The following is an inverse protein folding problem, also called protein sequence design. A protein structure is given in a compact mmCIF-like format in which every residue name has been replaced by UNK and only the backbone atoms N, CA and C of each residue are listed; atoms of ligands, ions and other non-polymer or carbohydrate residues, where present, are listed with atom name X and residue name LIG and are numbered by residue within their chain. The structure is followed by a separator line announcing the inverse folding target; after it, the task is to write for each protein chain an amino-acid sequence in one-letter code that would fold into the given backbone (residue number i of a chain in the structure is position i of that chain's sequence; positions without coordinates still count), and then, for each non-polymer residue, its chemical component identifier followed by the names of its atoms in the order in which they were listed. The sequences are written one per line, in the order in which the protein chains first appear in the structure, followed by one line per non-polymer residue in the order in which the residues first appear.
data_IF_797222348867
#
_entry.id   IF_797222348867
#
_cell.length_a   1.000
_cell.length_b   1.000
_cell.length_c   1.000
_cell.angle_alpha   90.00
_cell.angle_beta   90.00
_cell.angle_gamma   90.00
#
_symmetry.space_group_name_H-M   'P 1'
#
loop_
_entity.id
_entity.type
_entity.pdbx_description
1 polymer ?
#
# COMPACT_ATOMS: atom_id res chain seq x y z
N UNK A 1 8.21 -10.33 -28.88
CA UNK A 1 8.78 -8.79 -28.51
C UNK A 1 7.54 -7.94 -28.16
N UNK A 2 6.67 -7.58 -26.94
CA UNK A 2 5.15 -6.95 -27.10
C UNK A 2 6.08 -5.57 -27.02
N UNK A 3 5.58 -4.41 -27.47
CA UNK A 3 6.06 -3.22 -27.68
C UNK A 3 5.13 -2.46 -26.77
N UNK A 4 5.67 -2.31 -25.53
CA UNK A 4 5.14 -1.01 -24.32
C UNK A 4 4.78 0.17 -24.96
N UNK A 5 3.58 0.66 -25.16
CA UNK A 5 3.44 2.14 -25.05
C UNK A 5 3.85 3.01 -24.13
N UNK A 6 5.13 4.02 -24.17
CA UNK A 6 5.52 4.59 -23.44
C UNK A 6 4.71 5.40 -22.79
N UNK A 7 4.40 5.73 -21.30
CA UNK A 7 3.26 6.83 -20.91
C UNK A 7 4.74 8.17 -20.41
N UNK A 8 4.13 9.71 -21.06
CA UNK A 8 5.12 10.49 -20.92
C UNK A 8 4.32 10.99 -19.82
N UNK A 9 4.68 11.44 -18.42
CA UNK A 9 4.54 12.45 -17.30
C UNK A 9 5.22 13.61 -17.87
N UNK A 10 4.11 14.44 -17.54
CA UNK A 10 4.14 16.01 -18.17
C UNK A 10 4.37 17.04 -16.81
N UNK A 11 6.09 16.93 -16.93
CA UNK A 11 6.57 18.34 -16.34
C UNK A 11 6.00 19.72 -16.68
N UNK A 12 5.35 20.08 -15.53
CA UNK A 12 5.35 21.74 -15.86
C UNK A 12 6.21 22.48 -16.36
N UNK A 13 6.06 22.94 -17.47
CA UNK A 13 6.54 24.07 -18.47
C UNK A 13 7.70 23.00 -19.59
N UNK A 14 7.57 22.92 -20.67
CA UNK A 14 7.82 22.98 -21.90
C UNK A 14 9.45 22.14 -22.39
N UNK A 15 9.40 20.68 -22.33
CA UNK A 15 10.34 20.19 -22.18
C UNK A 15 9.38 18.30 -22.73
N UNK A 16 9.14 17.73 -23.22
CA UNK A 16 9.15 16.75 -23.46
C UNK A 16 10.01 15.78 -23.44
N UNK A 17 10.62 15.36 -21.84
CA UNK A 17 11.00 14.34 -22.06
C UNK A 17 10.83 12.94 -22.08
N UNK A 18 10.96 12.49 -23.05
CA UNK A 18 10.62 11.09 -23.45
C UNK A 18 11.69 9.88 -22.62
N UNK A 19 11.44 9.92 -21.01
CA UNK A 19 12.59 8.66 -20.69
C UNK A 19 12.13 7.73 -20.61
N UNK A 20 13.11 7.15 -21.90
CA UNK A 20 13.67 5.31 -21.96
C UNK A 20 14.31 5.42 -21.02
N UNK A 21 13.67 4.97 -19.92
CA UNK A 21 14.05 4.34 -18.58
C UNK A 21 13.34 2.89 -18.71
N UNK A 22 14.00 1.99 -19.12
CA UNK A 22 14.11 0.74 -18.88
C UNK A 22 14.43 0.18 -17.37
N UNK A 23 13.61 0.77 -16.20
CA UNK A 23 13.86 0.69 -15.08
C UNK A 23 13.34 -1.06 -14.67
N UNK A 24 14.77 -1.45 -14.06
CA UNK A 24 14.96 -2.65 -13.54
C UNK A 24 13.95 -2.69 -12.15
N UNK A 25 14.10 -3.93 -11.59
CA UNK A 25 12.91 -4.65 -10.05
C UNK A 25 13.95 -3.86 -9.22
N UNK A 26 15.45 -3.57 -8.88
CA UNK A 26 16.24 -3.09 -8.23
C UNK A 26 16.21 -1.61 -8.23
N UNK A 27 16.11 -1.00 -9.62
CA UNK A 27 16.07 0.28 -9.39
C UNK A 27 14.88 0.65 -9.35
N UNK A 28 13.45 -0.27 -9.25
CA UNK A 28 12.58 0.04 -8.91
C UNK A 28 12.13 0.31 -7.54
N UNK A 29 12.99 -0.17 -6.63
CA UNK A 29 13.03 -0.44 -5.34
C UNK A 29 13.66 0.61 -4.80
N UNK A 30 14.69 0.98 -5.54
CA UNK A 30 15.57 1.91 -4.96
C UNK A 30 15.00 3.19 -4.89
N UNK A 31 14.54 3.49 -5.88
CA UNK A 31 13.43 4.75 -6.11
C UNK A 31 12.28 4.77 -5.32
N UNK A 32 11.51 3.86 -5.02
CA UNK A 32 10.81 3.79 -4.51
C UNK A 32 10.80 3.66 -3.37
N UNK A 33 12.05 3.99 -2.36
CA UNK A 33 12.68 3.67 -1.31
C UNK A 33 13.09 5.48 -0.63
N UNK A 34 14.14 5.59 -1.54
CA UNK A 34 13.93 7.31 -1.80
C UNK A 34 12.80 8.03 -1.90
N UNK A 35 11.54 7.48 -2.65
CA UNK A 35 11.09 8.88 -2.49
C UNK A 35 9.97 8.71 -1.39
N UNK A 36 9.95 7.28 -0.90
CA UNK A 36 9.13 7.26 0.45
C UNK A 36 9.65 7.99 1.59
N UNK A 37 11.55 7.96 1.37
CA UNK A 37 12.27 8.81 2.62
C UNK A 37 12.09 10.17 2.37
N UNK A 38 11.89 10.79 1.64
CA UNK A 38 11.48 12.64 1.02
C UNK A 38 9.72 12.81 1.28
N UNK A 39 9.23 11.40 1.99
CA UNK A 39 7.97 12.09 2.35
C UNK A 39 6.77 11.81 1.18
N UNK A 40 7.04 11.20 0.12
CA UNK A 40 6.56 10.94 -1.24
C UNK A 40 5.06 10.29 -1.18
N UNK A 41 4.35 10.19 -1.96
CA UNK A 41 2.75 9.51 -1.43
C UNK A 41 3.65 8.58 -2.99
N UNK A 42 3.06 7.56 -3.06
CA UNK A 42 3.14 6.21 -3.93
C UNK A 42 1.79 5.82 -4.56
N UNK A 43 2.16 5.37 -5.65
CA UNK A 43 1.51 4.62 -6.56
C UNK A 43 2.74 3.03 -6.66
N UNK A 44 1.60 2.22 -6.36
CA UNK A 44 2.42 1.20 -6.53
C UNK A 44 1.67 -0.47 -6.68
N UNK A 45 2.78 -1.69 -6.96
CA UNK A 45 1.93 -2.64 -7.07
C UNK A 45 1.39 -3.51 -5.88
N UNK A 46 1.08 -4.63 -5.37
CA UNK A 46 1.10 -5.93 -4.35
C UNK A 46 0.54 -6.78 -4.65
N UNK A 47 0.52 -7.82 -3.51
CA UNK A 47 0.19 -8.98 -3.75
C UNK A 47 -1.48 -9.40 -3.91
N UNK A 48 -2.34 -8.34 -3.94
CA UNK A 48 -3.70 -7.92 -4.73
C UNK A 48 -4.17 -7.23 -5.58
N UNK A 49 -4.44 -5.89 -5.27
CA UNK A 49 -4.70 -4.76 -5.90
C UNK A 49 -3.46 -4.01 -5.84
N UNK A 50 -3.37 -3.01 -6.88
CA UNK A 50 -2.81 -1.65 -7.17
C UNK A 50 -2.97 -0.92 -5.85
N UNK A 51 -1.93 -0.27 -5.21
CA UNK A 51 -2.65 0.07 -3.76
C UNK A 51 -2.00 1.96 -4.18
N UNK A 52 -2.21 3.00 -3.44
CA UNK A 52 -1.51 3.66 -2.76
C UNK A 52 -1.29 4.24 -1.62
N UNK A 53 0.08 4.77 -1.33
CA UNK A 53 0.79 4.40 -0.18
C UNK A 53 1.65 5.75 0.20
N UNK A 54 2.29 5.25 1.48
CA UNK A 54 3.36 6.55 2.30
C UNK A 54 3.93 5.73 3.57
N UNK A 55 5.40 6.32 3.81
CA UNK A 55 5.82 5.53 4.74
C UNK A 55 4.52 6.12 6.34
N UNK A 56 4.47 4.96 6.96
CA UNK A 56 3.43 4.89 7.85
C UNK A 56 4.28 6.10 8.96
N UNK A 57 5.28 6.68 9.30
CA UNK A 57 6.02 7.55 10.01
C UNK A 57 5.69 8.61 9.76
N UNK A 58 5.31 9.01 8.48
CA UNK A 58 5.18 10.14 8.21
C UNK A 58 3.64 10.64 8.07
N UNK A 59 3.03 11.46 9.24
CA UNK A 59 1.81 11.88 9.10
C UNK A 59 1.16 12.86 8.39
N UNK A 60 2.51 13.72 7.48
CA UNK A 60 2.04 14.72 6.73
C UNK A 60 1.27 13.61 5.50
N UNK A 61 2.72 12.85 4.78
CA UNK A 61 2.36 12.21 3.89
C UNK A 61 0.78 11.76 3.97
N UNK A 62 0.92 10.96 5.10
CA UNK A 62 -0.88 9.99 5.28
C UNK A 62 -1.97 10.50 4.96
N UNK A 63 -1.84 12.41 5.90
CA UNK A 63 -3.02 13.26 5.42
C UNK A 63 -3.12 13.49 3.72
N UNK A 64 -1.92 13.57 3.23
CA UNK A 64 -1.79 13.66 1.73
C UNK A 64 -2.85 12.71 1.19
N UNK A 65 -2.71 11.22 1.76
CA UNK A 65 -2.99 10.28 1.32
C UNK A 65 -5.14 10.13 0.98
N UNK A 66 -4.87 10.75 2.21
CA UNK A 66 -6.74 10.70 2.54
C UNK A 66 -7.19 11.83 1.74
N UNK A 67 -6.26 12.98 1.65
CA UNK A 67 -6.81 14.45 0.43
C UNK A 67 -7.11 13.82 -0.72
N UNK A 68 -5.55 12.63 -1.50
CA UNK A 68 -5.72 12.21 -2.72
C UNK A 68 -7.18 11.32 -2.80
N UNK A 69 -7.40 10.06 -1.95
CA UNK A 69 -8.52 9.34 -2.10
C UNK A 69 -10.01 9.92 -1.92
N UNK A 70 -9.97 11.25 -0.89
CA UNK A 70 -11.00 11.70 -0.95
C UNK A 70 -11.66 10.86 -0.20
N UNK A 71 -10.94 10.53 0.99
CA UNK A 71 -11.46 9.55 2.04
C UNK A 71 -11.68 10.21 3.36
N UNK A 72 -12.96 10.00 4.07
CA UNK A 72 -13.08 10.19 5.59
C UNK A 72 -12.36 9.68 6.09
N UNK A 73 -11.61 10.48 7.46
CA UNK A 73 -10.84 10.05 8.50
C UNK A 73 -11.62 8.72 9.08
N UNK A 74 -12.58 8.59 9.37
CA UNK A 74 -13.65 7.45 9.82
C UNK A 74 -13.28 6.54 9.59
N UNK A 75 -12.49 5.77 7.73
CA UNK A 75 -12.17 5.48 7.10
C UNK A 75 -10.64 4.83 7.50
N UNK A 76 -10.28 4.04 8.41
CA UNK A 76 -8.87 3.55 8.77
C UNK A 76 -7.94 3.27 7.33
N UNK A 77 -6.57 3.20 6.98
CA UNK A 77 -6.06 2.64 5.90
C UNK A 77 -5.32 1.75 6.52
N UNK A 78 -4.87 0.83 5.65
CA UNK A 78 -4.51 -0.51 6.05
C UNK A 78 -3.03 -0.28 6.93
N UNK A 79 -1.99 -0.69 6.84
CA UNK A 79 -0.64 -0.83 7.19
C UNK A 79 0.32 -2.23 6.79
N UNK A 80 1.24 -2.44 6.16
CA UNK A 80 1.66 -3.34 5.39
C UNK A 80 3.34 -3.59 6.39
N UNK A 81 3.65 -4.22 6.85
CA UNK A 81 4.91 -4.91 7.50
C UNK A 81 5.45 -6.35 7.47
N UNK A 82 6.48 -6.17 7.73
CA UNK A 82 7.76 -7.24 7.64
C UNK A 82 6.93 -8.35 8.13
N UNK A 83 7.02 -9.53 8.06
CA UNK A 83 7.01 -10.79 8.85
C UNK A 83 7.26 -10.37 9.80
N UNK A 84 5.93 -10.80 11.25
CA UNK A 84 6.37 -11.07 12.50
C UNK A 84 5.07 -12.03 13.09
N UNK A 85 6.29 -12.88 14.10
CA UNK A 85 5.45 -13.37 14.71
C UNK A 85 3.89 -13.73 15.42
N UNK A 86 3.55 -12.33 16.03
CA UNK A 86 2.32 -11.86 16.44
C UNK A 86 1.18 -12.29 15.16
N UNK A 87 1.67 -11.56 13.90
CA UNK A 87 0.58 -11.63 12.97
C UNK A 87 0.33 -13.18 12.02
N UNK A 88 1.90 -13.78 11.65
CA UNK A 88 1.81 -14.99 11.60
C UNK A 88 1.31 -16.47 12.00
N UNK A 89 1.20 -16.23 13.53
CA UNK A 89 0.50 -16.73 14.95
C UNK A 89 -0.99 -16.55 14.91
N UNK A 90 -1.18 -15.69 13.73
CA UNK A 90 -3.00 -15.71 13.90
C UNK A 90 -3.67 -17.00 14.00
N UNK A 91 -4.53 -17.70 14.56
CA UNK A 91 -5.20 -19.09 13.96
C UNK A 91 -6.02 -18.51 13.11
N UNK A 92 -6.30 -19.95 12.64
CA UNK A 92 -6.76 -20.08 11.31
C UNK A 92 -6.66 -18.66 10.62
N UNK A 93 -5.43 -18.46 10.02
CA UNK A 93 -5.25 -17.80 9.20
C UNK A 93 -5.05 -18.48 7.30
N UNK A 94 -5.85 -17.97 6.35
CA UNK A 94 -5.63 -19.10 5.30
C UNK A 94 -4.03 -18.59 4.99
N UNK A 95 -3.60 -19.60 3.94
CA UNK A 95 -2.24 -19.54 3.95
C UNK A 95 -2.51 -19.38 2.17
N UNK A 96 -3.13 -19.34 1.86
CA UNK A 96 -3.63 -19.26 0.05
C UNK A 96 -3.86 -17.93 -0.54
N UNK A 97 -4.46 -17.20 0.69
CA UNK A 97 -4.89 -15.69 0.33
C UNK A 97 -4.80 -14.29 1.15
N UNK A 98 -4.26 -13.71 0.90
CA UNK A 98 -3.58 -12.19 1.37
C UNK A 98 -4.85 -11.75 2.22
N UNK A 99 -4.13 -12.34 3.51
CA UNK A 99 -5.32 -11.54 4.58
C UNK A 99 -4.81 -10.10 5.50
N UNK A 100 -6.16 -8.95 5.58
CA UNK A 100 -5.36 -8.10 6.80
C UNK A 100 -6.09 -8.36 7.85
N UNK A 101 -5.74 -8.42 8.92
CA UNK A 101 -6.21 -8.40 10.71
C UNK A 101 -6.60 -7.25 10.64
N UNK A 102 -7.63 -6.64 11.48
CA UNK A 102 -7.77 -5.33 11.90
C UNK A 102 -7.85 -6.18 13.17
N UNK A 103 -7.06 -5.15 14.29
CA UNK A 103 -6.17 -5.50 15.23
C UNK A 103 -6.37 -4.48 16.40
N UNK A 104 -6.59 -5.00 17.34
CA UNK A 104 -7.19 -3.62 18.75
C UNK A 104 -5.48 -3.33 19.43
N UNK A 105 -5.86 -1.92 19.54
CA UNK A 105 -4.03 -1.65 20.00
C UNK A 105 -3.64 -2.31 21.03
N UNK A 106 -3.90 -3.24 21.81
CA UNK A 106 -3.51 -4.16 22.64
C UNK A 106 -2.37 -4.88 21.80
N UNK A 107 -2.80 -5.16 20.82
CA UNK A 107 -1.98 -6.35 19.92
C UNK A 107 -1.33 -5.57 18.91
N UNK A 108 -1.88 -4.54 18.41
CA UNK A 108 -0.13 -3.57 17.27
C UNK A 108 0.60 -2.80 18.24
N UNK A 109 0.64 -2.58 19.28
CA UNK A 109 1.30 -1.56 19.76
C UNK A 109 2.43 -1.97 20.36
N UNK A 110 2.60 -3.54 20.83
CA UNK A 110 3.49 -4.15 21.02
C UNK A 110 4.26 -4.48 19.80
N UNK A 111 3.64 -4.44 18.59
CA UNK A 111 4.44 -4.83 16.98
C UNK A 111 5.12 -3.52 16.07
N UNK A 112 4.44 -2.44 16.50
CA UNK A 112 4.75 -1.37 15.69
C UNK A 112 5.59 -0.03 16.94
N UNK A 113 4.76 -0.05 18.14
CA UNK A 113 5.09 1.30 19.22
C UNK A 113 4.95 1.86 18.80
N UNK A 114 4.95 3.18 18.98
CA UNK A 114 5.09 4.53 18.72
C UNK A 114 5.63 5.00 17.38
N UNK A 115 5.99 4.31 16.95
CA UNK A 115 6.45 4.58 14.91
C UNK A 115 5.47 5.21 13.86
N UNK A 116 4.62 4.59 14.11
CA UNK A 116 3.46 5.21 13.37
C UNK A 116 2.59 6.12 12.99
N UNK A 117 2.47 6.82 12.14
CA UNK A 117 1.75 8.36 12.31
C UNK A 117 0.42 8.01 13.56
N UNK A 118 0.06 9.22 14.11
CA UNK A 118 -1.00 9.12 15.18
C UNK A 118 -2.58 8.91 14.20
N UNK A 119 -2.56 9.65 13.06
CA UNK A 119 -3.68 9.94 12.53
C UNK A 119 -4.05 7.97 11.03
N UNK A 120 -3.64 7.19 11.67
CA UNK A 120 -3.70 6.10 10.90
C UNK A 120 -4.79 5.16 11.43
N UNK A 121 -4.78 4.75 12.73
CA UNK A 121 -5.89 3.88 14.02
C UNK A 121 -7.02 4.62 13.71
N UNK A 122 -8.20 3.74 13.90
CA UNK A 122 -9.52 4.05 13.97
C UNK A 122 -9.60 4.57 14.70
N UNK A 123 -11.35 5.66 15.06
CA UNK A 123 -11.27 6.15 16.36
C UNK A 123 -11.15 5.38 17.72
N UNK A 124 -11.69 4.04 17.55
CA UNK A 124 -11.94 2.94 17.90
C UNK A 124 -10.31 1.90 18.56
N UNK A 125 -9.01 2.67 18.73
CA UNK A 125 -7.62 2.56 18.24
C UNK A 125 -7.34 1.39 17.19
N UNK A 126 -8.51 0.58 16.59
CA UNK A 126 -7.86 -0.50 16.14
C UNK A 126 -7.01 0.11 14.75
N UNK A 127 -6.58 -0.87 14.32
CA UNK A 127 -5.41 -0.83 13.26
C UNK A 127 -5.09 -1.92 11.84
N UNK A 128 -5.98 -2.55 10.94
CA UNK A 128 -5.93 -2.86 9.82
C UNK A 128 -4.25 -3.59 9.55
N UNK A 129 -3.53 -4.09 9.71
CA UNK A 129 -2.02 -4.79 9.39
C UNK A 129 -2.45 -5.92 8.38
N UNK A 130 -1.42 -5.98 7.13
CA UNK A 130 -1.45 -7.08 6.37
C UNK A 130 0.28 -7.11 6.02
N UNK A 131 0.68 -8.53 6.38
CA UNK A 131 2.28 -8.92 5.94
C UNK A 131 1.92 -9.86 4.45
N UNK A 132 2.36 -8.40 3.58
CA UNK A 132 2.19 -9.00 1.82
C UNK A 132 3.09 -9.74 1.88
N UNK A 133 2.48 -10.88 1.00
CA UNK A 133 3.28 -11.85 0.14
C UNK A 133 3.93 -11.69 -1.18
N UNK A 134 4.25 -10.12 -1.88
CA UNK A 134 4.73 -9.90 -2.72
C UNK A 134 6.10 -8.91 -2.57
N UNK A 135 7.13 -9.64 -3.29
CA UNK A 135 8.42 -9.58 -3.09
C UNK A 135 9.08 -8.01 -2.98
N UNK A 136 8.55 -7.60 -4.09
CA UNK A 136 8.45 -5.84 -3.63
C UNK A 136 8.28 -5.31 -2.45
N UNK A 137 7.24 -5.29 -2.07
CA UNK A 137 6.51 -4.97 -1.18
C UNK A 137 7.37 -5.22 0.20
N UNK A 138 7.39 -6.26 0.40
CA UNK A 138 8.86 -6.96 1.46
C UNK A 138 9.71 -6.14 1.63
N UNK A 139 10.61 -6.07 0.42
CA UNK A 139 12.09 -5.48 -0.14
C UNK A 139 12.26 -4.08 0.16
N UNK A 140 10.59 -3.45 -0.23
CA UNK A 140 10.89 -1.83 0.19
C UNK A 140 10.63 -1.79 1.60
N UNK A 141 9.61 -2.10 2.56
CA UNK A 141 9.56 -2.35 3.77
C UNK A 141 10.94 -2.65 4.55
N UNK A 142 11.33 -3.72 4.15
CA UNK A 142 13.01 -3.91 4.23
C UNK A 142 13.69 -2.84 4.48
N UNK A 143 14.00 -2.41 3.56
CA UNK A 143 15.18 -1.27 2.93
C UNK A 143 14.73 -0.04 3.66
N UNK A 144 13.43 0.39 3.79
CA UNK A 144 12.72 1.69 4.08
C UNK A 144 12.88 1.45 5.61
N UNK A 145 13.15 0.24 6.35
CA UNK A 145 12.91 -0.08 7.99
C UNK A 145 12.30 0.85 8.05
N UNK A 146 10.68 0.41 7.49
CA UNK A 146 9.26 1.18 8.22
C UNK A 146 8.07 0.20 8.01
N UNK A 147 7.03 0.47 8.43
CA UNK A 147 6.01 -0.30 7.89
C UNK A 147 5.12 1.20 6.48
N UNK A 148 4.64 0.46 5.58
CA UNK A 148 3.93 1.22 4.51
C UNK A 148 2.31 1.66 4.67
N UNK A 149 1.98 2.36 4.95
CA UNK A 149 0.53 2.85 4.60
C UNK A 149 0.36 2.63 3.52
N UNK A 150 -0.73 1.72 2.98
CA UNK A 150 -2.14 0.97 2.03
C UNK A 150 -3.10 0.99 2.02
N UNK A 151 -3.80 1.39 0.99
CA UNK A 151 -5.21 1.80 1.09
C UNK A 151 -4.96 1.32 -1.59
N UNK A 152 -6.51 0.76 -1.36
CA UNK A 152 -6.37 0.36 -3.47
C UNK A 152 -6.67 1.78 -3.73
N UNK A 153 -5.42 1.91 -4.96
CA UNK A 153 -5.55 2.80 -6.41
C UNK A 153 -7.00 3.36 -6.82
N UNK A 154 -7.90 3.53 -6.06
CA UNK A 154 -9.27 3.81 -6.62
C UNK A 154 -9.44 5.40 -6.20
N UNK A 155 -10.39 6.41 -6.47
CA UNK A 155 -11.22 7.33 -5.31
C UNK A 155 -12.39 6.73 -4.82
N UNK A 156 -12.38 6.93 -3.45
CA UNK A 156 -13.07 6.58 -2.29
C UNK A 156 -14.97 6.44 -3.07
N UNK A 157 -14.79 5.07 -2.94
CA UNK A 157 -16.82 5.00 -3.60
C UNK A 157 -16.95 4.56 -4.85
N UNK A 158 -15.37 4.03 -5.47
CA UNK A 158 -15.41 3.91 -6.92
C UNK A 158 -14.88 2.57 -7.01
N UNK A 159 -15.14 1.73 -8.11
CA UNK A 159 -14.43 0.08 -7.84
C UNK A 159 -12.82 0.11 -7.87
N UNK A 160 -12.21 -0.33 -6.96
CA UNK A 160 -10.87 -0.87 -7.55
C UNK A 160 -10.42 -1.32 -8.68
N UNK A 161 -9.36 -0.81 -8.98
CA UNK A 161 -8.62 -1.10 -10.33
C UNK A 161 -8.28 -2.80 -10.57
N UNK A 162 -8.46 -3.22 -11.53
CA UNK A 162 -7.87 -4.96 -11.89
C UNK A 162 -6.41 -5.01 -12.20
N UNK A 163 -6.08 -4.06 -13.13
CA UNK A 163 -4.75 -3.84 -13.64
C UNK A 163 -4.31 -2.62 -13.22
N UNK A 164 -2.87 -2.18 -13.80
CA UNK A 164 -2.57 -0.88 -14.05
C UNK A 164 -3.52 0.11 -14.94
N UNK A 165 -3.81 -0.48 -16.32
CA UNK A 165 -4.11 0.34 -16.97
C UNK A 165 -5.66 0.90 -16.36
N UNK A 166 -6.73 0.35 -15.86
CA UNK A 166 -7.80 0.86 -14.91
C UNK A 166 -7.39 2.18 -14.24
N UNK A 167 -6.69 2.21 -13.50
CA UNK A 167 -6.16 2.86 -12.73
C UNK A 167 -6.71 4.28 -13.26
N UNK A 168 -7.39 5.25 -12.74
CA UNK A 168 -8.10 6.75 -13.19
C UNK A 168 -6.51 7.72 -12.87
N UNK A 169 -6.86 8.19 -14.56
CA UNK A 169 -5.61 9.20 -14.65
C UNK A 169 -5.65 9.91 -14.02
N UNK A 170 -6.40 10.89 -13.49
CA UNK A 170 -6.38 11.47 -12.11
C UNK A 170 -6.01 11.46 -10.90
N UNK A 171 -6.36 9.88 -10.45
CA UNK A 171 -5.39 9.32 -9.00
C UNK A 171 -4.13 9.59 -9.23
N UNK A 172 -3.52 8.84 -10.99
CA UNK A 172 -2.25 8.78 -11.03
C UNK A 172 -1.55 10.18 -11.22
N UNK A 173 -2.30 11.01 -11.41
CA UNK A 173 -1.65 12.63 -11.51
C UNK A 173 -1.45 13.20 -10.02
N UNK A 174 -2.33 12.67 -9.14
CA UNK A 174 -2.45 13.15 -7.42
C UNK A 174 -1.28 13.03 -6.79
N UNK A 175 -0.39 11.40 -7.03
CA UNK A 175 0.32 10.39 -6.70
C UNK A 175 1.73 11.31 -6.59
N UNK A 176 2.76 11.09 -6.02
CA UNK A 176 3.83 11.76 -6.04
C UNK A 176 5.16 10.73 -6.93
N UNK A 177 4.84 9.61 -6.60
CA UNK A 177 5.51 8.68 -7.60
C UNK A 177 4.92 7.48 -7.43
N UNK A 178 4.96 6.87 -9.11
CA UNK A 178 4.24 5.97 -10.00
C UNK A 178 5.44 4.68 -9.71
N UNK A 179 5.34 3.64 -9.41
CA UNK A 179 5.96 2.51 -9.74
C UNK A 179 5.73 2.37 -11.23
N UNK A 180 6.94 1.80 -12.10
CA UNK A 180 5.89 1.38 -13.37
C UNK A 180 5.89 0.07 -13.70
N UNK A 181 4.79 -0.14 -14.17
CA UNK A 181 4.46 -2.04 -14.47
C UNK A 181 5.14 -2.72 -14.91
N UNK A 182 6.17 -3.02 -14.46
CA UNK A 182 7.40 -4.01 -14.49
C UNK A 182 6.67 -5.59 -14.79
N UNK A 183 6.35 -6.90 -15.76
CA UNK A 183 6.25 -7.84 -15.47
C UNK A 183 6.46 -8.61 -14.40
N UNK A 184 7.66 -8.66 -13.59
CA UNK A 184 7.81 -9.13 -11.99
C UNK A 184 7.29 -8.76 -11.09
N UNK A 185 6.32 -7.37 -11.27
CA UNK A 185 5.69 -6.60 -10.38
C UNK A 185 4.32 -6.68 -10.09
N UNK A 186 4.00 -7.62 -11.59
CA UNK A 186 2.33 -7.66 -11.63
C UNK A 186 2.17 -9.17 -10.68
N UNK A 187 1.25 -8.78 -9.89
CA UNK A 187 0.26 -9.86 -9.45
C UNK A 187 -0.54 -10.66 -10.45
N UNK A 188 -1.21 -11.96 -10.24
CA UNK A 188 -2.28 -12.50 -10.84
C UNK A 188 -3.54 -12.11 -10.23
N UNK A 189 -3.73 -11.75 -8.80
CA UNK A 189 -4.89 -11.51 -8.37
C UNK A 189 -4.79 -10.00 -8.29
N UNK A 190 -6.23 -10.21 -8.84
CA UNK A 190 -7.48 -8.88 -8.91
C UNK A 190 -8.23 -8.39 -7.68
N UNK A 191 -8.45 -9.54 -6.70
CA UNK A 191 -9.09 -8.95 -5.36
C UNK A 191 -8.42 -8.10 -4.41
N UNK A 192 -9.09 -7.38 -3.75
CA UNK A 192 -8.44 -7.09 -2.17
C UNK A 192 -8.24 -8.05 -1.25
N UNK A 193 -7.32 -7.69 -0.27
CA UNK A 193 -7.13 -9.43 1.00
C UNK A 193 -8.47 -9.28 1.52
N UNK A 194 -8.91 -10.55 1.89
CA UNK A 194 -9.61 -11.29 2.96
C UNK A 194 -9.16 -10.01 4.03
N UNK A 195 -10.42 -9.93 5.05
CA UNK A 195 -9.75 -8.72 5.92
C UNK A 195 -11.23 -9.56 7.61
N UNK A 196 -10.05 -9.86 8.40
CA UNK A 196 -10.70 -10.00 9.76
C UNK A 196 -10.12 -9.70 11.10
N UNK A 197 -11.64 -8.82 11.50
CA UNK A 197 -11.02 -8.44 12.87
C UNK A 197 -10.82 -9.00 14.14
N UNK A 198 -10.26 -9.23 14.64
CA UNK A 198 -9.88 -9.36 15.86
C UNK A 198 -10.70 -8.84 16.52
N UNK A 199 -11.33 -9.50 18.00
CA UNK A 199 -11.58 -9.00 18.82
C UNK A 199 -11.18 -8.90 20.23
N UNK A 200 -11.22 -8.36 21.70
CA UNK A 200 -10.21 -8.24 22.32
C UNK A 200 -10.28 -9.56 23.05
N UNK A 201 -11.14 -10.32 23.01
CA UNK A 201 -11.33 -11.86 23.42
C UNK A 201 -10.81 -12.65 22.97
N UNK A 202 -10.26 -12.63 21.54
CA UNK A 202 -9.74 -14.09 20.47
C UNK A 202 -10.59 -13.97 19.14
N UNK A 203 -11.77 -13.87 19.85
CA UNK A 203 -12.80 -14.05 18.54
C UNK A 203 -12.23 -12.99 17.31
N UNK A 204 -12.84 -13.86 16.13
CA UNK A 204 -12.49 -13.61 15.03
C UNK A 204 -13.80 -13.30 13.80
N UNK A 205 -14.34 -12.38 13.52
CA UNK A 205 -14.85 -11.84 12.73
C UNK A 205 -15.04 -11.58 11.17
N UNK A 206 -15.20 -12.10 10.14
CA UNK A 206 -15.11 -12.24 8.80
C UNK A 206 -15.54 -10.62 8.54
N UNK A 207 -15.33 -9.60 7.76
CA UNK A 207 -15.11 -8.64 7.15
C UNK A 207 -15.78 -8.66 5.48
N UNK A 208 -14.44 -9.13 5.37
CA UNK A 208 -14.68 -8.96 3.92
C UNK A 208 -13.97 -10.52 3.78
N UNK A 209 -14.59 -11.41 3.04
CA UNK A 209 -14.11 -13.05 2.56
C UNK A 209 -13.28 -12.74 1.40
#
# INVERSE_FOLDING_TARGET
MQNYKIFSIRASGDAFFSYFCTMNFEEAIQQTVAALRDGKTLLYPTDTIWGIGCDARNRDAVERLYAIKERDHSKSMIVLVAPHPIILNIPNTPTNRPTTYILPKKLWQPLLGDTIADNIPAADGSLGIRVPHHTFCQEVIRRLGAPLVSTSANLSGHPSPKCYNEIEEELRRRVDFCVPPLPELLSEETRGSRIVKLLPDGTQTVIRP
#
